data_IF_542024916712
#
_entry.id   IF_542024916712
#
_cell.length_a   1.000
_cell.length_b   1.000
_cell.length_c   1.000
_cell.angle_alpha   90.00
_cell.angle_beta   90.00
_cell.angle_gamma   90.00
#
_symmetry.space_group_name_H-M   'P 1'
#
loop_
_entity.id
_entity.type
_entity.pdbx_description
1 polymer ?
#
# COMPACT_ATOMS: atom_id res chain seq x y z
N UNK A 1 19.18 22.70 4.17
CA UNK A 1 18.75 23.76 2.89
C UNK A 1 17.16 23.14 2.05
N UNK A 2 16.08 23.70 2.00
CA UNK A 2 14.98 23.10 1.09
C UNK A 2 15.37 24.07 -0.44
N UNK A 3 15.98 23.73 -1.31
CA UNK A 3 16.22 23.88 -2.83
C UNK A 3 14.77 24.29 -3.37
N UNK A 4 14.69 25.36 -4.40
CA UNK A 4 14.02 25.47 -5.42
C UNK A 4 13.39 24.65 -6.01
N UNK A 5 13.94 23.47 -6.39
CA UNK A 5 13.57 22.40 -7.08
C UNK A 5 12.67 21.53 -6.08
N UNK A 6 13.01 21.29 -4.89
CA UNK A 6 11.87 20.50 -3.72
C UNK A 6 10.42 21.07 -4.79
N UNK A 7 9.94 22.46 -3.92
CA UNK A 7 9.49 22.99 -4.34
C UNK A 7 8.34 23.46 -5.77
N UNK A 8 9.04 22.92 -6.44
CA UNK A 8 8.88 22.59 -7.61
C UNK A 8 8.19 21.34 -8.30
N UNK A 9 9.03 20.42 -7.58
CA UNK A 9 8.63 18.77 -7.70
C UNK A 9 7.48 18.65 -7.19
N UNK A 10 6.64 19.05 -5.81
CA UNK A 10 5.86 19.37 -4.79
C UNK A 10 4.76 19.50 -5.80
N UNK A 11 5.04 20.84 -6.13
CA UNK A 11 3.82 21.63 -7.02
C UNK A 11 3.36 20.84 -8.76
N UNK A 12 4.54 20.32 -9.50
CA UNK A 12 4.16 19.22 -9.99
C UNK A 12 3.64 18.52 -9.86
N UNK A 13 3.46 17.42 -9.12
CA UNK A 13 3.07 16.43 -8.64
C UNK A 13 1.63 16.57 -8.20
N UNK A 14 0.97 17.72 -7.32
CA UNK A 14 0.08 18.13 -6.99
C UNK A 14 -0.52 18.37 -8.28
N UNK A 15 -0.21 19.47 -9.01
CA UNK A 15 -0.74 19.79 -10.18
C UNK A 15 -0.98 18.47 -11.39
N UNK A 16 -0.32 17.72 -11.34
CA UNK A 16 -0.90 16.42 -11.41
C UNK A 16 -1.65 15.38 -11.65
N UNK A 17 -1.92 15.65 -10.26
CA UNK A 17 -3.17 14.85 -9.28
C UNK A 17 -4.65 15.41 -9.82
N UNK A 18 -4.31 17.08 -9.28
CA UNK A 18 -5.51 17.36 -9.55
C UNK A 18 -6.37 17.12 -11.15
N UNK A 19 -5.42 17.59 -12.13
CA UNK A 19 -5.51 17.43 -13.79
C UNK A 19 -5.46 15.81 -13.97
N UNK A 20 -5.43 14.93 -13.27
CA UNK A 20 -5.59 13.61 -13.16
C UNK A 20 -7.83 13.37 -12.73
N UNK A 21 -7.58 13.84 -11.35
CA UNK A 21 -8.75 13.76 -10.93
C UNK A 21 -9.98 14.52 -12.04
N UNK A 22 -9.55 15.91 -12.29
CA UNK A 22 -10.17 16.03 -13.41
C UNK A 22 -10.78 15.85 -14.44
N UNK A 23 -9.98 14.91 -14.85
CA UNK A 23 -10.14 14.51 -16.36
C UNK A 23 -10.80 13.16 -15.90
N UNK A 24 -10.41 12.59 -15.10
CA UNK A 24 -11.59 11.33 -14.57
C UNK A 24 -12.67 11.51 -14.33
N UNK A 25 -12.91 12.88 -13.13
CA UNK A 25 -14.30 13.25 -12.72
C UNK A 25 -15.04 13.09 -14.32
N UNK A 26 -14.27 14.47 -14.92
CA UNK A 26 -15.24 14.72 -16.08
C UNK A 26 -16.03 13.75 -17.29
N UNK A 27 -15.37 12.26 -16.73
CA UNK A 27 -15.49 10.94 -18.10
C UNK A 27 -16.52 10.15 -17.13
N UNK A 28 -16.67 10.38 -16.09
CA UNK A 28 -17.12 9.68 -14.81
C UNK A 28 -18.91 10.68 -14.81
N UNK A 29 -19.26 11.68 -15.37
CA UNK A 29 -20.48 12.27 -15.23
C UNK A 29 -21.14 11.43 -16.13
N UNK A 30 -22.15 10.40 -15.66
CA UNK A 30 -22.77 9.60 -15.98
C UNK A 30 -22.73 8.25 -15.69
N UNK A 31 -21.84 7.83 -14.73
CA UNK A 31 -21.29 6.47 -14.43
C UNK A 31 -22.33 6.66 -12.86
N UNK A 32 -23.24 6.24 -12.59
CA UNK A 32 -24.05 5.97 -11.29
C UNK A 32 -23.10 5.70 -9.85
N UNK A 33 -21.88 4.70 -10.15
CA UNK A 33 -21.27 3.77 -9.16
C UNK A 33 -19.82 4.36 -8.47
N UNK A 34 -20.39 5.40 -7.83
CA UNK A 34 -19.58 6.05 -6.83
C UNK A 34 -18.15 4.86 -6.09
N UNK A 35 -18.99 4.10 -5.79
CA UNK A 35 -18.46 2.95 -4.68
C UNK A 35 -17.14 1.73 -5.58
N UNK A 36 -18.30 1.38 -6.93
CA UNK A 36 -17.19 0.19 -7.67
C UNK A 36 -16.52 1.13 -9.22
N UNK A 37 -16.49 1.93 -9.20
CA UNK A 37 -16.18 2.89 -10.22
C UNK A 37 -17.05 1.91 -12.30
N UNK A 38 -17.90 1.31 -11.83
CA UNK A 38 -18.73 0.87 -12.81
C UNK A 38 -17.97 -0.36 -13.39
N UNK A 39 -17.07 -0.97 -12.56
CA UNK A 39 -16.40 -2.28 -12.76
C UNK A 39 -16.12 -2.34 -14.40
N UNK A 40 -15.43 -1.37 -14.35
CA UNK A 40 -14.66 -1.15 -15.49
C UNK A 40 -12.98 -1.41 -15.64
N UNK A 41 -12.47 -1.28 -14.56
CA UNK A 41 -10.62 -1.55 -14.16
C UNK A 41 -10.36 -2.59 -14.95
N UNK A 42 -9.03 -2.85 -15.88
CA UNK A 42 -8.15 -3.95 -15.85
C UNK A 42 -7.28 -4.44 -15.01
N UNK A 43 -7.00 -5.60 -15.14
CA UNK A 43 -6.10 -6.31 -13.97
C UNK A 43 -5.15 -5.46 -13.39
N UNK A 44 -4.19 -4.86 -14.76
CA UNK A 44 -3.01 -4.10 -14.12
C UNK A 44 -3.16 -2.99 -13.28
N UNK A 45 -4.45 -1.58 -14.06
CA UNK A 45 -4.70 -1.01 -12.84
C UNK A 45 -5.11 -0.90 -11.39
N UNK A 46 -6.18 -1.98 -11.30
CA UNK A 46 -6.57 -2.24 -10.47
C UNK A 46 -5.96 -3.43 -9.28
N UNK A 47 -4.83 -3.82 -9.65
CA UNK A 47 -3.72 -4.58 -9.38
C UNK A 47 -2.68 -3.32 -8.97
N UNK A 48 -2.04 -1.99 -9.62
CA UNK A 48 -1.39 -1.11 -9.11
C UNK A 48 -1.89 -0.70 -7.95
N UNK A 49 -3.30 -0.38 -8.35
CA UNK A 49 -4.14 0.79 -7.56
C UNK A 49 -4.17 -0.11 -5.67
N UNK A 50 -4.58 -1.44 -5.76
CA UNK A 50 -4.14 -2.12 -4.51
C UNK A 50 -2.86 -2.18 -4.26
N UNK A 51 -1.78 -2.42 -4.93
CA UNK A 51 -0.55 -2.45 -4.67
C UNK A 51 0.37 -0.87 -3.75
N UNK A 52 -0.38 -0.49 -4.39
CA UNK A 52 -0.47 1.24 -4.17
C UNK A 52 -1.02 1.86 -2.60
N UNK A 53 -2.32 0.88 -2.50
CA UNK A 53 -3.05 0.81 -0.75
C UNK A 53 -2.09 -0.09 -0.11
N UNK A 54 -1.30 -0.42 -0.44
CA UNK A 54 -0.80 -1.54 0.60
C UNK A 54 0.53 -1.18 0.83
N UNK A 55 1.08 -0.69 -0.11
CA UNK A 55 2.79 0.01 0.02
C UNK A 55 2.28 1.36 0.41
N UNK A 56 2.65 2.36 1.44
CA UNK A 56 2.52 3.32 1.77
C UNK A 56 4.14 4.09 2.02
N UNK A 57 3.92 5.25 2.65
CA UNK A 57 5.16 5.94 2.62
C UNK A 57 6.38 5.39 4.02
N UNK A 58 4.97 4.85 5.21
CA UNK A 58 5.85 3.86 5.84
C UNK A 58 6.63 3.12 5.45
N UNK A 59 5.85 1.84 4.57
CA UNK A 59 6.84 1.09 3.78
C UNK A 59 8.05 1.55 3.63
N UNK A 60 7.92 2.90 2.57
CA UNK A 60 8.93 3.57 1.96
C UNK A 60 10.25 3.44 2.79
N UNK A 61 10.15 4.27 4.05
CA UNK A 61 10.89 4.44 5.48
C UNK A 61 11.08 3.23 6.25
N UNK A 62 9.96 2.42 6.77
CA UNK A 62 10.17 1.84 7.44
C UNK A 62 11.08 0.10 7.46
N UNK A 63 10.73 -0.14 6.13
CA UNK A 63 11.18 -1.43 5.79
C UNK A 63 12.90 -0.94 5.43
N UNK A 64 13.42 -0.47 4.59
CA UNK A 64 15.00 -0.28 4.93
C UNK A 64 15.57 0.25 6.26
N UNK A 65 14.67 1.18 7.33
CA UNK A 65 15.04 1.59 8.25
C UNK A 65 14.91 0.39 9.25
N UNK A 66 14.10 -0.30 8.88
CA UNK A 66 14.33 -1.58 9.68
C UNK A 66 15.49 -2.89 9.75
N UNK A 67 15.85 -3.24 8.05
CA UNK A 67 16.58 -3.80 7.30
C UNK A 67 18.02 -3.55 7.51
N UNK A 68 17.98 -1.46 8.01
CA UNK A 68 19.54 -1.10 8.45
C UNK A 68 19.50 -1.68 9.53
N UNK A 69 18.72 -2.04 10.48
CA UNK A 69 18.83 -2.30 12.24
C UNK A 69 19.10 -3.79 12.28
N UNK A 70 18.26 -4.43 11.42
CA UNK A 70 18.15 -6.28 11.74
C UNK A 70 18.57 -7.06 10.57
N UNK A 71 19.15 -6.60 9.53
CA UNK A 71 19.72 -7.16 8.41
C UNK A 71 18.33 -7.58 7.58
N UNK A 72 18.86 -8.40 6.33
CA UNK A 72 17.88 -9.12 5.40
C UNK A 72 16.53 -10.00 6.11
N UNK A 73 16.97 -10.70 7.30
CA UNK A 73 16.03 -11.07 7.75
C UNK A 73 14.53 -10.87 8.20
N UNK A 74 14.68 -9.43 8.14
CA UNK A 74 13.54 -8.78 8.55
C UNK A 74 11.98 -8.95 6.98
N UNK A 75 12.82 -9.37 5.89
CA UNK A 75 12.10 -9.97 4.92
C UNK A 75 11.26 -10.97 4.92
N UNK A 76 11.68 -12.22 6.05
CA UNK A 76 10.88 -13.29 6.67
C UNK A 76 9.33 -13.02 7.02
N UNK A 77 8.85 -11.94 7.43
CA UNK A 77 7.25 -11.57 7.29
C UNK A 77 6.66 -11.48 6.15
N UNK A 78 7.37 -11.63 5.00
CA UNK A 78 6.87 -11.35 3.90
C UNK A 78 7.32 -12.34 2.97
N UNK A 79 7.51 -13.52 3.41
CA UNK A 79 7.68 -14.87 2.49
C UNK A 79 6.59 -15.75 2.42
N UNK A 80 5.17 -15.32 3.00
CA UNK A 80 3.97 -15.76 3.59
C UNK A 80 3.03 -15.37 2.19
N UNK A 81 3.45 -14.05 1.33
CA UNK A 81 2.39 -13.96 0.10
C UNK A 81 2.14 -15.18 -0.46
N UNK A 82 2.92 -15.63 -1.09
CA UNK A 82 2.17 -17.06 -1.96
C UNK A 82 1.27 -17.68 -0.97
N UNK A 83 1.14 -17.90 -0.33
CA UNK A 83 0.01 -18.93 0.47
C UNK A 83 -1.07 -17.50 0.84
N UNK A 84 -0.70 -16.28 1.15
CA UNK A 84 -1.77 -15.57 1.31
C UNK A 84 -2.64 -15.36 0.20
N UNK A 85 -1.74 -14.96 -0.70
CA UNK A 85 -2.53 -14.86 -2.45
C UNK A 85 -3.10 -15.80 -2.67
N UNK A 86 -2.53 -17.06 -2.85
CA UNK A 86 -3.64 -18.10 -3.01
C UNK A 86 -4.60 -17.94 -2.66
N UNK A 87 -4.87 -17.96 -1.08
CA UNK A 87 -6.00 -18.23 -0.58
C UNK A 87 -7.02 -16.68 -0.81
N UNK A 88 -6.32 -15.99 -1.00
CA UNK A 88 -7.58 -14.42 -1.54
C UNK A 88 -7.61 -14.50 -2.92
N UNK A 89 -7.00 -15.27 -4.11
CA UNK A 89 -7.57 -15.47 -4.94
C UNK A 89 -8.34 -16.65 -4.99
N UNK A 90 -8.56 -18.30 -4.85
CA UNK A 90 -8.94 -19.17 -4.67
C UNK A 90 -10.33 -19.24 -3.70
N UNK A 91 -10.10 -18.53 -2.58
CA UNK A 91 -11.66 -18.62 -1.81
C UNK A 91 -12.03 -16.95 -1.83
N UNK A 92 -11.42 -16.09 -1.36
CA UNK A 92 -11.86 -14.68 -0.90
C UNK A 92 -13.00 -14.35 -2.53
N UNK A 93 -11.72 -14.17 -3.45
CA UNK A 93 -12.70 -13.16 -4.36
C UNK A 93 -14.10 -13.98 -5.61
N UNK A 94 -13.67 -15.34 -5.70
CA UNK A 94 -15.11 -15.88 -6.14
C UNK A 94 -16.15 -15.74 -5.87
N UNK A 95 -16.53 -15.58 -3.75
CA UNK A 95 -17.48 -15.61 -2.61
C UNK A 95 -17.95 -14.35 -3.08
N UNK A 96 -17.23 -12.89 -3.26
CA UNK A 96 -17.71 -11.44 -3.36
C UNK A 96 -17.88 -11.34 -4.32
N UNK A 97 -17.69 -11.98 -5.75
CA UNK A 97 -17.69 -11.78 -7.27
C UNK A 97 -18.81 -12.82 -7.73
N UNK A 98 -19.66 -13.83 -7.33
CA UNK A 98 -20.41 -14.89 -7.21
C UNK A 98 -21.32 -14.53 -6.72
N UNK A 99 -21.45 -13.56 -5.37
CA UNK A 99 -22.69 -13.11 -4.59
C UNK A 99 -23.19 -11.68 -5.08
N UNK A 100 -22.53 -10.92 -5.82
CA UNK A 100 -22.58 -9.56 -6.62
C UNK A 100 -22.85 -8.61 -5.62
N UNK A 101 -21.90 -8.27 -4.44
CA UNK A 101 -22.18 -7.41 -3.52
C UNK A 101 -20.92 -6.09 -3.75
N UNK A 102 -21.47 -5.34 -3.29
CA UNK A 102 -20.59 -3.85 -3.53
C UNK A 102 -19.19 -3.73 -2.43
N UNK A 103 -19.68 -4.39 -1.29
CA UNK A 103 -19.20 -4.43 -0.04
C UNK A 103 -19.24 -5.86 1.14
N UNK A 104 -17.84 -6.07 1.67
CA UNK A 104 -17.54 -7.19 2.23
C UNK A 104 -19.36 -7.14 3.53
N UNK A 105 -19.38 -5.69 3.91
CA UNK A 105 -20.39 -5.65 5.01
C UNK A 105 -21.68 -6.42 4.35
N UNK A 106 -22.14 -6.45 3.90
CA UNK A 106 -23.48 -6.73 2.76
C UNK A 106 -23.26 -8.37 2.90
N UNK A 107 -21.89 -8.96 2.46
CA UNK A 107 -21.65 -10.49 2.53
C UNK A 107 -22.03 -10.63 4.02
N UNK A 108 -21.79 -9.71 5.25
CA UNK A 108 -22.13 -10.11 6.46
C UNK A 108 -23.27 -10.56 6.94
N UNK A 109 -23.95 -8.56 6.54
CA UNK A 109 -25.15 -8.20 6.87
C UNK A 109 -26.14 -9.55 5.62
N UNK A 110 -25.97 -10.25 4.84
CA UNK A 110 -26.60 -11.80 4.18
C UNK A 110 -26.58 -12.64 5.16
N UNK A 111 -25.41 -13.05 5.29
CA UNK A 111 -24.93 -14.05 6.61
C UNK A 111 -25.01 -13.97 7.85
N UNK A 112 -25.00 -12.85 8.59
CA UNK A 112 -25.28 -13.05 9.97
C UNK A 112 -26.32 -11.83 10.79
N UNK A 113 -26.99 -11.05 9.87
CA UNK A 113 -27.88 -9.73 10.00
C UNK A 113 -27.12 -8.72 10.27
N UNK A 114 -28.22 -7.93 9.93
CA UNK A 114 -27.67 -6.52 10.18
C UNK A 114 -26.96 -6.00 11.16
N UNK A 115 -26.86 -6.59 12.39
CA UNK A 115 -26.28 -6.18 13.93
C UNK A 115 -25.02 -7.04 13.20
N UNK A 116 -24.09 -7.83 12.38
CA UNK A 116 -22.80 -8.11 12.39
C UNK A 116 -22.32 -6.98 11.22
N UNK A 117 -22.97 -6.74 10.35
CA UNK A 117 -22.90 -5.59 9.35
C UNK A 117 -22.44 -3.95 10.19
N UNK A 118 -23.38 -3.50 11.20
CA UNK A 118 -23.36 -2.62 11.55
C UNK A 118 -22.06 -2.65 12.26
N UNK A 119 -22.17 -3.27 13.76
CA UNK A 119 -21.32 -3.61 14.29
C UNK A 119 -19.21 -3.88 13.43
N UNK A 120 -19.14 -4.34 12.83
CA UNK A 120 -17.90 -4.39 11.91
C UNK A 120 -17.74 -2.95 10.94
N UNK A 121 -18.65 -2.47 10.51
CA UNK A 121 -18.43 -1.02 10.03
C UNK A 121 -18.13 -0.32 11.00
N UNK A 122 -18.77 -0.26 12.19
CA UNK A 122 -18.09 0.70 13.05
C UNK A 122 -17.29 0.75 13.61
N UNK A 123 -16.37 -0.90 13.74
CA UNK A 123 -15.16 -0.84 13.87
C UNK A 123 -13.76 -0.52 12.85
N UNK A 124 -14.47 -0.91 11.92
CA UNK A 124 -13.30 -0.76 10.68
C UNK A 124 -13.28 1.02 10.17
N UNK A 125 -14.09 1.54 10.80
CA UNK A 125 -13.92 3.11 10.70
C UNK A 125 -13.48 3.75 11.82
N UNK A 126 -13.17 3.13 13.17
CA UNK A 126 -12.70 3.57 14.41
C UNK A 126 -10.84 3.12 14.08
N UNK A 127 -10.97 1.96 13.44
CA UNK A 127 -9.37 1.15 12.64
C UNK A 127 -8.40 2.16 11.83
N UNK A 128 -9.82 2.33 11.22
CA UNK A 128 -9.56 2.77 9.99
C UNK A 128 -9.05 4.19 10.08
N UNK A 129 -9.65 5.03 11.05
CA UNK A 129 -9.52 6.52 11.31
C UNK A 129 -7.79 6.43 12.82
N UNK A 130 -7.55 5.72 13.30
CA UNK A 130 -6.79 5.34 14.21
C UNK A 130 -5.68 5.48 12.88
N UNK A 131 -5.66 4.25 12.07
CA UNK A 131 -4.31 4.13 11.30
C UNK A 131 -4.19 4.88 10.54
N UNK A 132 -4.95 5.81 9.77
CA UNK A 132 -4.95 7.19 9.19
C UNK A 132 -4.31 8.31 9.77
N UNK A 133 -4.40 8.42 11.05
CA UNK A 133 -3.69 9.56 11.85
C UNK A 133 -2.54 9.10 12.36
N UNK A 134 -2.28 7.58 12.72
CA UNK A 134 -1.00 7.26 12.56
C UNK A 134 -0.17 7.91 11.31
N UNK A 135 -0.59 7.21 9.97
CA UNK A 135 0.26 7.46 8.54
C UNK A 135 0.50 8.96 8.57
N UNK A 136 -0.67 9.73 8.90
CA UNK A 136 -0.45 11.27 8.69
C UNK A 136 0.31 11.73 9.31
N UNK A 137 0.60 11.30 10.73
CA UNK A 137 1.20 11.97 11.46
C UNK A 137 2.97 11.46 11.12
N UNK A 138 3.23 10.08 10.86
CA UNK A 138 4.32 9.88 10.16
C UNK A 138 4.67 10.94 8.89
N UNK A 139 4.06 11.03 8.30
CA UNK A 139 3.99 11.60 6.79
C UNK A 139 4.28 12.99 7.44
N UNK A 140 3.76 13.92 8.34
CA UNK A 140 3.93 15.19 8.82
C UNK A 140 5.29 15.12 9.37
N UNK A 141 5.73 14.46 10.35
CA UNK A 141 7.32 14.82 10.68
C UNK A 141 8.18 14.54 9.55
N UNK A 142 7.93 14.17 8.34
CA UNK A 142 9.01 14.09 7.29
C UNK A 142 9.10 15.32 6.33
N UNK A 143 7.68 16.03 6.00
CA UNK A 143 7.61 17.30 5.30
C UNK A 143 8.01 18.32 6.34
N UNK A 144 7.81 18.52 8.16
CA UNK A 144 8.50 19.62 8.38
C UNK A 144 9.72 19.65 8.47
N UNK A 145 11.06 18.19 8.18
CA UNK A 145 11.86 18.37 7.83
C UNK A 145 12.01 19.26 6.42
N UNK A 146 11.25 19.30 6.08
CA UNK A 146 11.74 20.04 4.45
C UNK A 146 10.92 21.43 3.98
N UNK A 147 9.71 21.20 4.88
CA UNK A 147 9.78 22.87 4.43
C UNK A 147 8.68 23.46 6.17
N UNK A 148 9.04 24.78 6.19
CA UNK A 148 8.81 25.29 7.03
C UNK A 148 7.56 25.72 8.02
N UNK A 149 6.58 24.41 8.09
CA UNK A 149 5.40 24.12 8.87
C UNK A 149 5.35 23.42 9.93
N UNK A 150 4.24 24.15 10.79
CA UNK A 150 4.28 23.08 11.94
C UNK A 150 3.48 21.48 11.63
N UNK A 151 3.77 20.66 12.41
CA UNK A 151 2.99 18.88 12.20
C UNK A 151 1.48 19.38 12.17
N UNK A 152 0.83 20.10 12.73
CA UNK A 152 -0.94 20.42 12.47
C UNK A 152 -1.17 20.81 11.02
N UNK A 153 -0.55 21.88 10.68
CA UNK A 153 -0.53 22.40 9.32
C UNK A 153 0.21 20.89 8.43
N UNK A 154 0.51 20.59 8.19
CA UNK A 154 0.94 19.63 7.27
C UNK A 154 -0.29 18.49 7.25
N UNK A 155 -0.36 17.88 8.62
CA UNK A 155 -1.58 16.92 8.92
C UNK A 155 -3.08 17.69 8.20
N UNK A 156 -3.47 19.06 8.19
CA UNK A 156 -4.78 19.94 7.78
C UNK A 156 -4.42 19.98 6.41
N UNK A 157 -2.84 19.90 5.84
CA UNK A 157 -2.84 20.61 4.33
C UNK A 157 -3.23 19.12 3.41
N UNK A 158 -2.37 17.77 3.92
CA UNK A 158 -2.56 17.12 3.48
C UNK A 158 -4.12 16.29 3.26
N UNK A 159 -4.80 16.56 4.43
CA UNK A 159 -5.72 16.09 4.89
C UNK A 159 -7.39 16.58 3.89
N UNK A 160 -6.93 17.98 3.63
CA UNK A 160 -7.78 18.79 2.93
C UNK A 160 -7.56 18.42 1.37
N UNK A 161 -6.18 18.51 0.74
CA UNK A 161 -6.07 18.06 -0.44
C UNK A 161 -6.45 16.87 -0.67
N UNK A 162 -6.35 15.74 0.39
CA UNK A 162 -6.65 14.41 -0.28
C UNK A 162 -8.32 14.49 -0.41
N UNK A 163 -9.01 14.78 0.65
CA UNK A 163 -10.61 15.07 0.48
C UNK A 163 -10.84 15.72 -0.75
N UNK A 164 -10.21 16.34 -1.15
CA UNK A 164 -10.82 17.54 -1.88
C UNK A 164 -11.06 16.52 -3.29
N UNK A 165 -9.86 16.30 -3.49
CA UNK A 165 -9.95 15.11 -4.82
C UNK A 165 -10.83 13.93 -5.12
N UNK A 166 -10.48 13.02 -3.94
CA UNK A 166 -11.19 11.99 -3.72
C UNK A 166 -12.64 12.48 -3.70
N UNK A 167 -12.88 13.34 -3.23
CA UNK A 167 -14.71 13.68 -3.28
C UNK A 167 -14.96 13.90 -4.32
N UNK A 168 -14.56 14.59 -5.45
CA UNK A 168 -14.80 14.96 -6.74
C UNK A 168 -15.17 13.90 -7.85
N UNK A 169 -14.48 12.37 -7.36
CA UNK A 169 -13.99 11.82 -8.35
C UNK A 169 -14.35 10.30 -7.87
N UNK A 170 -14.18 9.80 -6.65
CA UNK A 170 -15.18 8.43 -6.19
C UNK A 170 -13.70 8.06 -6.23
N UNK A 171 -13.87 6.36 -6.42
CA UNK A 171 -12.92 5.60 -6.48
C UNK A 171 -12.12 5.20 -8.06
N UNK A 172 -12.57 6.21 -9.10
CA UNK A 172 -12.01 5.92 -9.97
C UNK A 172 -10.95 6.86 -10.12
N UNK A 173 -10.95 8.18 -9.57
CA UNK A 173 -10.01 8.89 -9.23
C UNK A 173 -9.02 8.63 -8.51
N UNK A 174 -9.28 7.72 -7.16
CA UNK A 174 -8.08 7.42 -6.38
C UNK A 174 -7.31 6.14 -7.18
N UNK A 175 -8.09 5.28 -7.83
CA UNK A 175 -7.47 4.10 -8.60
C UNK A 175 -6.13 4.72 -9.94
N UNK A 176 -6.47 5.78 -10.52
CA UNK A 176 -5.86 6.96 -11.33
C UNK A 176 -4.55 7.21 -10.62
N UNK A 177 -5.12 8.24 -8.93
CA UNK A 177 -4.25 8.63 -8.68
C UNK A 177 -2.94 7.79 -8.20
N UNK A 178 -3.77 6.47 -7.43
CA UNK A 178 -2.83 5.76 -7.00
C UNK A 178 -1.46 5.14 -7.96
N UNK A 179 -2.23 4.92 -8.95
CA UNK A 179 -1.41 5.01 -10.62
C UNK A 179 0.51 5.48 -10.80
N UNK A 180 -0.28 7.35 -10.79
CA UNK A 180 0.59 8.19 -10.96
C UNK A 180 1.71 7.83 -9.00
N UNK A 181 0.85 8.20 -8.15
CA UNK A 181 1.67 7.98 -6.65
C UNK A 181 2.77 6.64 -7.26
N UNK A 182 2.44 5.38 -7.47
CA UNK A 182 2.80 4.29 -7.27
C UNK A 182 4.36 4.78 -8.67
N UNK A 183 4.01 4.87 -9.52
CA UNK A 183 5.18 5.45 -10.37
C UNK A 183 6.05 6.38 -9.59
N UNK A 184 5.46 7.60 -9.02
CA UNK A 184 6.39 8.89 -8.46
C UNK A 184 7.40 7.55 -7.15
N UNK A 185 6.67 6.62 -6.30
CA UNK A 185 7.42 5.88 -5.28
C UNK A 185 8.43 5.21 -5.83
N UNK A 186 8.20 4.47 -6.82
CA UNK A 186 8.98 3.26 -7.95
C UNK A 186 10.09 3.94 -8.23
N UNK A 187 9.97 5.31 -9.05
CA UNK A 187 11.00 6.08 -9.55
C UNK A 187 11.84 6.68 -8.67
N UNK A 188 10.87 6.89 -7.86
CA UNK A 188 12.07 7.78 -6.38
C UNK A 188 13.10 6.62 -5.90
N UNK A 189 12.39 5.73 -5.71
CA UNK A 189 13.01 4.35 -5.14
C UNK A 189 14.41 4.08 -5.96
N UNK A 190 14.10 3.54 -7.55
CA UNK A 190 14.95 3.41 -7.97
C UNK A 190 16.21 4.83 -8.47
N UNK A 191 15.58 5.72 -8.34
CA UNK A 191 17.00 6.90 -8.40
C UNK A 191 17.83 7.27 -7.00
N UNK A 192 17.02 6.58 -6.04
CA UNK A 192 17.73 6.83 -4.49
C UNK A 192 18.72 5.43 -4.95
N UNK A 193 18.45 4.18 -5.19
CA UNK A 193 19.00 2.98 -5.16
C UNK A 193 20.33 3.19 -6.17
N UNK A 194 20.17 3.99 -7.24
CA UNK A 194 21.43 4.27 -8.56
C UNK A 194 21.95 5.18 -7.67
N UNK A 195 22.08 6.13 -7.00
CA UNK A 195 22.49 7.27 -5.84
C UNK A 195 23.52 6.55 -5.16
N UNK A 196 22.51 5.86 -4.37
CA UNK A 196 23.83 5.10 -3.43
C UNK A 196 24.67 4.15 -3.94
N UNK A 197 24.38 3.11 -4.75
CA UNK A 197 25.23 2.82 -5.50
C UNK A 197 26.42 3.07 -6.29
N UNK A 198 26.12 4.43 -6.62
CA UNK A 198 27.34 5.23 -7.74
C UNK A 198 28.40 5.66 -6.25
N UNK A 199 27.71 6.18 -5.08
CA UNK A 199 28.48 6.52 -4.06
C UNK A 199 29.18 5.46 -2.88
N UNK A 200 28.78 4.09 -2.93
CA UNK A 200 29.46 3.72 -2.35
C UNK A 200 30.34 2.80 -3.03
N UNK A 201 31.41 2.63 -2.47
CA UNK A 201 32.90 2.14 -3.08
C UNK A 201 32.90 0.13 -3.09
N UNK A 202 32.14 -0.28 -3.24
CA UNK A 202 31.53 -1.69 -3.67
C UNK A 202 31.06 -2.44 -2.08
N UNK A 203 30.79 -3.57 -2.39
CA UNK A 203 30.34 -3.89 -1.42
C UNK A 203 30.69 -4.26 0.04
N UNK A 204 31.97 -4.19 0.24
CA UNK A 204 32.96 -4.25 1.17
C UNK A 204 32.69 -4.26 2.52
N UNK A 205 31.68 -3.19 3.13
CA UNK A 205 31.30 -3.28 4.42
C UNK A 205 30.09 -4.22 4.81
N UNK A 206 29.79 -4.74 3.60
CA UNK A 206 28.27 -6.08 4.14
C UNK A 206 28.59 -7.41 4.64
N UNK A 207 28.33 -7.86 6.03
CA UNK A 207 27.90 -8.62 6.72
C UNK A 207 27.58 -9.78 6.03
N UNK A 208 28.04 -10.85 5.87
CA UNK A 208 27.46 -12.01 5.53
C UNK A 208 26.28 -12.69 6.41
N UNK A 209 26.19 -12.21 7.77
CA UNK A 209 25.03 -12.09 8.35
C UNK A 209 23.92 -11.15 8.23
N UNK A 210 23.94 -9.95 7.61
CA UNK A 210 23.50 -9.15 7.19
C UNK A 210 22.71 -9.50 5.80
N UNK A 211 23.09 -10.35 5.57
CA UNK A 211 22.52 -10.77 3.97
C UNK A 211 21.44 -11.95 4.43
N UNK A 212 21.83 -12.55 5.13
CA UNK A 212 21.08 -13.68 5.64
C UNK A 212 19.43 -13.22 5.81
N UNK A 213 18.88 -14.30 4.76
CA UNK A 213 17.10 -13.55 4.40
C UNK A 213 16.36 -15.09 5.35
N UNK A 214 16.95 -16.07 5.37
CA UNK A 214 16.31 -16.74 5.71
C UNK A 214 16.72 -17.37 7.65
N UNK A 215 15.65 -16.83 8.88
CA UNK A 215 16.09 -17.08 10.42
C UNK A 215 15.13 -18.41 10.30
N UNK A 216 16.14 -19.26 11.08
CA UNK A 216 15.19 -20.57 11.10
C UNK A 216 14.59 -21.21 12.72
N UNK A 217 15.45 -19.92 13.81
CA UNK A 217 14.94 -20.40 15.15
C UNK A 217 13.66 -19.85 14.94
N UNK A 218 13.69 -21.07 16.57
CA UNK A 218 12.13 -20.82 16.22
C UNK A 218 11.94 -20.23 17.82
N UNK A 219 11.77 -18.99 18.00
CA UNK A 219 12.33 -18.28 19.04
C UNK A 219 10.52 -17.19 18.86
N UNK A 220 9.89 -17.16 20.23
CA UNK A 220 8.16 -16.51 19.62
C UNK A 220 8.65 -14.99 20.31
N UNK A 221 10.14 -14.30 20.40
CA UNK A 221 10.05 -13.39 21.04
C UNK A 221 10.83 -12.57 20.04
N UNK A 222 11.21 -13.15 18.84
CA UNK A 222 11.96 -12.95 17.56
C UNK A 222 11.08 -12.95 16.38
N UNK A 223 10.79 -11.42 16.05
CA UNK A 223 9.59 -10.65 14.92
C UNK A 223 10.06 -11.57 13.82
N UNK A 224 11.57 -11.50 13.59
CA UNK A 224 12.17 -11.77 12.19
C UNK A 224 12.23 -13.08 11.66
N UNK A 225 12.00 -14.00 12.54
CA UNK A 225 11.73 -15.50 12.18
C UNK A 225 10.84 -16.13 10.85
N UNK A 226 11.72 -17.10 10.61
CA UNK A 226 10.60 -17.50 9.25
C UNK A 226 9.09 -18.37 9.86
N UNK A 227 8.99 -18.72 10.95
CA UNK A 227 7.50 -18.95 11.69
C UNK A 227 7.47 -17.93 12.10
N UNK A 228 7.78 -16.86 12.45
CA UNK A 228 6.83 -15.84 12.40
C UNK A 228 6.07 -15.35 11.78
N UNK A 229 6.91 -15.09 10.54
CA UNK A 229 6.37 -14.61 9.11
C UNK A 229 5.32 -15.75 8.21
N UNK A 230 5.36 -16.77 8.19
CA UNK A 230 4.74 -17.92 7.33
C UNK A 230 3.35 -18.24 7.96
N UNK A 231 3.62 -17.92 9.28
CA UNK A 231 2.51 -18.48 10.21
C UNK A 231 2.04 -17.38 11.17
N UNK A 232 2.42 -16.43 12.05
CA UNK A 232 1.58 -16.11 12.31
C UNK A 232 0.98 -14.45 11.71
N UNK A 233 1.97 -14.05 10.91
CA UNK A 233 1.89 -12.65 9.75
C UNK A 233 0.92 -13.53 8.66
N UNK A 234 0.67 -14.82 8.38
CA UNK A 234 -0.30 -15.34 7.12
C UNK A 234 -1.36 -14.85 7.60
N UNK A 235 -1.50 -15.24 8.75
CA UNK A 235 -2.91 -14.89 9.70
C UNK A 235 -3.63 -13.06 9.23
N UNK A 236 -2.43 -12.41 9.97
CA UNK A 236 -2.34 -11.23 9.30
C UNK A 236 -2.83 -10.76 8.22
N UNK A 237 -1.85 -11.04 7.17
CA UNK A 237 -2.14 -10.91 5.82
C UNK A 237 -3.24 -11.08 5.14
N UNK A 238 -3.72 -12.16 5.64
CA UNK A 238 -5.21 -13.22 4.89
C UNK A 238 -5.97 -12.15 5.33
N UNK A 239 -6.44 -11.52 6.47
CA UNK A 239 -7.48 -10.66 6.73
C UNK A 239 -7.02 -9.30 6.25
N UNK A 240 -6.17 -9.09 5.82
CA UNK A 240 -5.68 -7.65 4.72
C UNK A 240 -6.13 -7.90 3.54
N UNK A 241 -5.78 -8.99 2.74
CA UNK A 241 -5.87 -9.49 1.34
C UNK A 241 -7.32 -10.14 1.43
N UNK A 242 -8.17 -10.43 2.37
CA UNK A 242 -9.22 -11.35 2.12
C UNK A 242 -10.47 -10.71 2.80
N UNK A 243 -10.36 -9.98 3.61
CA UNK A 243 -11.74 -8.92 4.35
C UNK A 243 -11.21 -7.34 4.32
N UNK A 244 -10.45 -6.62 3.98
CA UNK A 244 -10.10 -5.32 4.05
C UNK A 244 -11.00 -4.71 3.22
N UNK A 245 -11.88 -4.02 3.62
CA UNK A 245 -12.78 -3.06 2.35
C UNK A 245 -11.98 -2.38 1.39
N UNK A 246 -10.58 -1.90 2.32
CA UNK A 246 -9.77 -0.90 0.74
C UNK A 246 -9.66 -1.60 -0.06
N UNK A 247 -9.09 -3.09 0.18
CA UNK A 247 -8.55 -3.63 -0.86
C UNK A 247 -9.44 -4.53 -2.03
N UNK A 248 -10.53 -4.83 -0.96
CA UNK A 248 -11.68 -5.41 -1.24
C UNK A 248 -12.60 -4.39 -2.88
N UNK A 249 -12.68 -3.50 -1.95
CA UNK A 249 -13.67 -2.57 -3.09
C UNK A 249 -13.01 -2.24 -4.46
N UNK A 250 -11.40 -2.04 -4.28
CA UNK A 250 -10.64 -2.21 -5.73
C UNK A 250 -10.84 -3.43 -6.49
N UNK A 251 -10.42 -4.25 -6.07
CA UNK A 251 -11.00 -5.67 -6.22
C UNK A 251 -12.20 -5.72 -7.01
N UNK A 252 -13.27 -5.48 -6.32
CA UNK A 252 -14.49 -5.08 -7.23
C UNK A 252 -14.72 -4.45 -7.97
N UNK A 253 -14.08 -3.49 -8.13
CA UNK A 253 -13.99 -2.35 -9.53
C UNK A 253 -13.63 -2.85 -10.75
N UNK A 254 -13.22 -4.05 -11.03
CA UNK A 254 -12.51 -4.89 -12.06
C UNK A 254 -13.70 -5.61 -12.68
N UNK A 255 -13.06 -5.92 -13.96
CA UNK A 255 -14.79 -5.82 -15.21
C UNK A 255 -14.95 -7.60 -14.63
N UNK A 256 -13.84 -8.44 -14.12
CA UNK A 256 -14.59 -9.53 -13.61
C UNK A 256 -14.20 -10.58 -13.34
N UNK A 257 -14.13 -11.76 -12.41
CA UNK A 257 -13.46 -12.33 -11.84
C UNK A 257 -12.17 -12.74 -11.72
N UNK A 258 -12.04 -13.20 -13.14
CA UNK A 258 -11.00 -13.40 -13.64
C UNK A 258 -9.46 -12.19 -13.46
N UNK A 259 -10.53 -11.12 -14.03
CA UNK A 259 -9.73 -9.92 -14.04
C UNK A 259 -9.01 -9.42 -12.38
N UNK A 260 -9.85 -9.42 -11.22
CA UNK A 260 -9.71 -9.87 -9.97
C UNK A 260 -9.19 -10.69 -9.58
N UNK A 261 -8.66 -11.79 -9.27
CA UNK A 261 -7.75 -12.91 -9.50
C UNK A 261 -6.44 -12.05 -9.96
N UNK A 262 -6.30 -11.92 -11.23
CA UNK A 262 -5.04 -11.38 -12.00
C UNK A 262 -4.68 -10.16 -10.95
N UNK A 263 -5.33 -9.24 -10.51
CA UNK A 263 -5.04 -7.93 -9.91
C UNK A 263 -4.71 -7.89 -8.35
N UNK A 264 -4.61 -9.07 -8.20
CA UNK A 264 -4.58 -9.53 -6.61
C UNK A 264 -3.05 -10.23 -6.61
N UNK A 265 -3.35 -11.32 -8.13
CA UNK A 265 -1.82 -11.33 -7.97
C UNK A 265 -0.64 -10.78 -8.41
N UNK A 266 -0.86 -9.58 -9.38
CA UNK A 266 -0.09 -8.55 -9.29
C UNK A 266 0.52 -8.26 -7.96
N UNK A 267 -0.56 -7.61 -7.35
CA UNK A 267 -0.36 -6.57 -5.86
C UNK A 267 0.39 -7.82 -5.30
N UNK A 268 0.30 -8.71 -4.95
CA UNK A 268 0.87 -9.62 -4.10
C UNK A 268 2.46 -10.19 -4.56
N UNK A 269 2.71 -10.42 -5.60
CA UNK A 269 3.88 -10.68 -6.30
C UNK A 269 4.77 -9.25 -6.51
N UNK A 270 3.74 -8.10 -6.21
CA UNK A 270 4.40 -6.93 -6.96
C UNK A 270 4.74 -6.54 -5.55
N UNK A 271 4.03 -6.94 -4.16
CA UNK A 271 4.56 -6.28 -2.96
C UNK A 271 5.57 -7.04 -2.80
N UNK A 272 5.83 -8.05 -2.53
CA UNK A 272 7.21 -8.85 -2.49
C UNK A 272 8.35 -8.65 -2.50
N UNK A 273 8.43 -8.27 -4.22
CA UNK A 273 9.53 -7.64 -5.38
C UNK A 273 9.68 -6.06 -4.55
N UNK A 274 8.93 -5.55 -4.12
CA UNK A 274 8.87 -4.16 -3.90
C UNK A 274 9.46 -3.97 -1.90
N UNK A 275 8.94 -5.17 -1.46
CA UNK A 275 9.81 -5.58 0.09
C UNK A 275 11.27 -5.92 0.12
N UNK A 276 11.36 -6.85 -1.22
CA UNK A 276 12.98 -7.32 -1.26
C UNK A 276 13.46 -5.60 -1.64
N UNK A 277 12.91 -4.91 -2.93
CA UNK A 277 13.68 -3.86 -3.28
C UNK A 277 14.09 -2.69 -2.11
N UNK A 278 13.35 -3.16 -1.31
CA UNK A 278 13.38 -1.87 -0.53
C UNK A 278 14.31 -2.25 0.69
N UNK A 279 14.32 -3.85 0.91
CA UNK A 279 15.46 -4.39 2.15
C UNK A 279 16.67 -4.01 0.95
N UNK A 280 16.87 -4.26 0.04
CA UNK A 280 18.52 -3.72 -0.80
C UNK A 280 18.86 -2.30 -0.25
N UNK A 281 17.75 -1.66 -0.13
CA UNK A 281 18.17 -0.16 -0.43
C UNK A 281 18.50 -0.21 1.59
N UNK A 282 17.91 -0.86 2.28
CA UNK A 282 18.39 -0.79 3.74
C UNK A 282 19.79 -0.81 3.64
N UNK A 283 20.09 -2.43 2.93
CA UNK A 283 21.60 -2.97 3.11
C UNK A 283 22.01 -2.11 2.12
N UNK A 284 21.92 -1.32 1.50
CA UNK A 284 23.05 -0.21 0.87
C UNK A 284 23.15 1.30 1.81
N UNK A 285 22.13 1.42 2.54
CA UNK A 285 22.17 2.67 3.61
C UNK A 285 23.13 1.96 4.84
N UNK A 286 23.44 0.94 5.09
CA UNK A 286 24.19 0.51 6.33
C UNK A 286 25.43 0.24 6.00
N UNK A 287 25.64 0.75 4.96
CA UNK A 287 27.40 0.54 3.90
C UNK A 287 27.54 1.89 3.75
N UNK A 288 26.57 2.66 3.24
CA UNK A 288 27.01 4.43 3.14
C UNK A 288 27.15 4.93 4.34
#
# INVERSE_FOLDING_TARGET
>A
MVTYSTFIVIAIYLILTILISWFVNQRSIGNTDFSTGGRQFGWFTAGVSILATYISAMTFIGMPGWVYQSGMEALNIHLNYPIVIFFAVVFFIPVFYRMGFTSIYEYLEHRFGVYARTINSVVFILVQCISSGVILYAIALILIQILPISIVEAIVYITLFTACYTYAGGISTVIWTDMLQSAVLIAGSVAIFVLLLLQVDGVHGVSREQLNIINLQFDLGVDTTLWAGVVAVSFLHMSVYGTNQLIIQRTLATRCEKTAQKSMLLCGYGAFFIYFFFALLGVLLSIF
#
